data_IF_839462138484
#
_entry.id   IF_839462138484
#
_cell.length_a   1.000
_cell.length_b   1.000
_cell.length_c   1.000
_cell.angle_alpha   90.00
_cell.angle_beta   90.00
_cell.angle_gamma   90.00
#
_symmetry.space_group_name_H-M   'P 1'
#
loop_
_entity.id
_entity.type
_entity.pdbx_description
1 polymer ?
#
# COMPACT_ATOMS: atom_id res chain seq x y z
N UNK A 1 -19.06 10.42 33.63
CA UNK A 1 -20.12 11.50 33.12
C UNK A 1 -21.47 11.04 33.36
N UNK A 2 -22.87 12.32 33.90
CA UNK A 2 -23.03 11.59 34.07
C UNK A 2 -24.39 11.70 33.44
N UNK A 3 -25.54 10.82 32.96
CA UNK A 3 -26.67 10.28 32.09
C UNK A 3 -27.23 11.86 31.60
N UNK A 4 -27.48 11.76 30.08
CA UNK A 4 -27.80 13.07 29.95
C UNK A 4 -29.38 12.92 29.80
N UNK A 5 -30.05 14.02 30.40
CA UNK A 5 -31.36 14.17 30.85
C UNK A 5 -31.85 15.23 29.96
N UNK A 6 -33.82 14.78 29.34
CA UNK A 6 -33.79 16.28 29.06
C UNK A 6 -34.13 17.63 29.97
N UNK A 7 -33.69 17.44 31.43
CA UNK A 7 -33.98 18.39 32.35
C UNK A 7 -32.24 18.99 32.15
N UNK A 8 -31.23 18.42 31.83
CA UNK A 8 -29.95 18.81 32.32
C UNK A 8 -29.42 18.99 30.87
N UNK A 9 -29.73 18.79 29.94
CA UNK A 9 -29.31 18.84 28.08
C UNK A 9 -28.90 20.08 27.90
N UNK A 10 -29.54 20.85 28.68
CA UNK A 10 -29.83 22.43 28.16
C UNK A 10 -27.98 23.09 29.20
N UNK A 11 -27.68 22.74 30.26
CA UNK A 11 -26.51 23.44 30.93
C UNK A 11 -25.44 22.44 30.62
N UNK A 12 -25.80 21.54 29.25
CA UNK A 12 -24.38 20.99 29.12
C UNK A 12 -23.67 21.54 27.89
N UNK A 13 -22.23 21.60 27.98
CA UNK A 13 -21.53 22.00 26.66
C UNK A 13 -22.09 21.42 25.33
N UNK A 14 -21.31 22.18 24.34
CA UNK A 14 -22.30 21.09 23.29
C UNK A 14 -20.75 20.32 22.77
N UNK A 15 -19.62 20.58 23.24
CA UNK A 15 -18.34 19.76 23.53
C UNK A 15 -18.81 18.42 24.28
N UNK A 16 -19.43 18.39 25.42
CA UNK A 16 -19.80 16.75 26.17
C UNK A 16 -21.14 16.65 25.41
N UNK A 17 -21.79 17.39 24.86
CA UNK A 17 -22.94 16.51 24.12
C UNK A 17 -21.98 15.65 23.32
N UNK A 18 -21.04 16.35 22.36
CA UNK A 18 -20.59 15.79 21.30
C UNK A 18 -19.77 14.29 21.75
N UNK A 19 -19.22 14.61 22.68
CA UNK A 19 -18.07 13.44 23.08
C UNK A 19 -19.27 12.63 23.51
N UNK A 20 -20.43 12.63 24.48
CA UNK A 20 -21.16 11.67 24.71
C UNK A 20 -21.91 11.49 23.82
N UNK A 21 -22.50 11.94 22.54
CA UNK A 21 -22.70 11.33 21.59
C UNK A 21 -22.04 10.06 20.72
N UNK A 22 -20.86 10.25 20.92
CA UNK A 22 -19.56 9.48 19.86
C UNK A 22 -19.83 7.92 20.66
N UNK A 23 -19.69 8.06 22.16
CA UNK A 23 -19.93 7.32 22.86
C UNK A 23 -21.33 6.29 23.08
N UNK A 24 -22.37 7.01 22.82
CA UNK A 24 -23.43 6.04 22.78
C UNK A 24 -23.43 5.26 21.56
N UNK A 25 -23.10 6.12 20.44
CA UNK A 25 -22.79 5.76 18.91
C UNK A 25 -21.91 4.01 19.05
N UNK A 26 -20.78 4.26 19.54
CA UNK A 26 -19.72 3.02 19.57
C UNK A 26 -20.48 1.78 20.58
N UNK A 27 -21.35 2.14 21.50
CA UNK A 27 -21.62 1.32 22.09
C UNK A 27 -23.10 0.81 21.56
N UNK A 28 -23.90 1.42 21.02
CA UNK A 28 -25.15 1.06 19.91
C UNK A 28 -24.58 0.19 18.54
N UNK A 29 -23.15 0.75 18.44
CA UNK A 29 -22.75 -0.31 17.08
C UNK A 29 -22.06 -1.44 17.31
N UNK A 30 -21.60 -1.50 18.65
CA UNK A 30 -21.04 -2.66 18.93
C UNK A 30 -21.69 -3.53 18.59
N UNK A 31 -21.79 -4.59 17.75
CA UNK A 31 -22.78 -5.75 17.51
C UNK A 31 -22.38 -6.90 18.29
N UNK A 32 -21.36 -6.72 19.51
CA UNK A 32 -20.70 -7.74 20.05
C UNK A 32 -20.98 -7.09 21.81
N UNK A 33 -21.32 -6.26 21.67
CA UNK A 33 -22.02 -5.70 23.78
C UNK A 33 -23.33 -6.24 23.93
N UNK A 34 -23.74 -7.37 24.58
CA UNK A 34 -24.95 -7.57 24.99
C UNK A 34 -25.04 -6.46 26.08
N UNK A 35 -26.25 -5.89 25.91
CA UNK A 35 -26.57 -5.08 27.10
C UNK A 35 -28.56 -5.89 27.65
N UNK A 36 -28.74 -5.25 28.65
CA UNK A 36 -30.03 -5.63 29.13
C UNK A 36 -31.07 -4.77 28.03
N UNK A 37 -32.09 -5.08 27.79
CA UNK A 37 -33.06 -4.82 27.39
C UNK A 37 -33.44 -3.55 27.73
N UNK A 38 -33.81 -3.09 28.56
CA UNK A 38 -33.76 -1.50 29.48
C UNK A 38 -32.57 -0.71 29.24
N UNK A 39 -31.64 -1.36 29.78
CA UNK A 39 -30.74 -0.36 29.77
C UNK A 39 -30.30 0.08 27.81
N UNK A 40 -30.54 -0.98 27.11
CA UNK A 40 -30.24 -0.58 25.67
C UNK A 40 -31.47 0.58 25.26
N UNK A 41 -32.84 0.28 25.98
CA UNK A 41 -33.57 1.54 25.68
C UNK A 41 -33.47 2.43 26.54
N UNK A 42 -33.18 2.95 27.34
CA UNK A 42 -32.53 4.33 28.27
C UNK A 42 -31.45 4.55 26.99
N UNK A 43 -30.50 4.20 26.63
CA UNK A 43 -29.18 4.72 25.75
C UNK A 43 -29.94 5.26 24.70
N UNK A 44 -30.51 4.55 23.75
CA UNK A 44 -31.18 4.80 22.83
C UNK A 44 -32.19 6.04 23.30
N UNK A 45 -32.95 5.87 23.90
CA UNK A 45 -33.49 7.48 24.67
C UNK A 45 -32.57 8.60 24.56
N UNK A 46 -31.76 8.45 25.38
CA UNK A 46 -30.27 9.30 25.90
C UNK A 46 -29.62 9.87 24.26
N UNK A 47 -29.61 8.82 23.23
CA UNK A 47 -28.96 9.01 22.17
C UNK A 47 -29.88 9.96 21.08
N UNK A 48 -31.23 9.52 21.22
CA UNK A 48 -32.26 10.64 20.64
C UNK A 48 -32.08 11.77 21.45
N UNK A 49 -32.41 12.21 22.72
CA UNK A 49 -32.24 13.66 22.90
C UNK A 49 -30.62 14.39 22.48
N UNK A 50 -29.92 13.59 23.01
CA UNK A 50 -28.71 14.54 22.67
C UNK A 50 -28.28 14.27 21.00
N UNK A 51 -28.84 14.01 19.87
CA UNK A 51 -29.25 14.14 18.92
C UNK A 51 -29.98 15.68 18.44
N UNK A 52 -31.37 15.76 19.13
CA UNK A 52 -32.13 16.07 18.81
C UNK A 52 -31.31 17.70 19.27
N UNK A 53 -30.95 17.92 20.16
CA UNK A 53 -30.41 19.01 21.05
C UNK A 53 -29.16 19.72 20.13
N UNK A 54 -28.18 18.47 19.91
CA UNK A 54 -27.36 18.90 18.73
C UNK A 54 -27.70 19.71 17.27
N UNK A 55 -28.64 18.72 16.59
CA UNK A 55 -29.53 19.63 15.78
C UNK A 55 -30.48 20.73 15.92
N UNK A 56 -30.81 21.36 17.15
CA UNK A 56 -31.50 22.62 17.58
C UNK A 56 -30.34 23.17 17.44
N UNK A 57 -28.97 23.11 18.34
CA UNK A 57 -27.65 24.19 18.42
C UNK A 57 -27.13 24.46 16.69
N UNK A 58 -27.55 23.74 16.08
CA UNK A 58 -26.93 24.14 14.40
C UNK A 58 -25.91 22.98 14.10
N UNK A 59 -25.20 22.51 15.19
CA UNK A 59 -24.39 21.23 15.20
C UNK A 59 -24.64 20.09 13.94
N UNK A 60 -25.43 20.09 13.50
CA UNK A 60 -26.04 19.21 12.50
C UNK A 60 -25.14 18.36 11.89
N UNK A 61 -23.80 19.38 10.84
CA UNK A 61 -22.61 19.03 10.49
C UNK A 61 -21.84 17.97 10.57
N UNK A 62 -22.03 18.08 12.49
CA UNK A 62 -20.77 17.25 13.49
C UNK A 62 -21.45 15.71 13.08
N UNK A 63 -22.90 15.71 13.28
CA UNK A 63 -23.91 14.02 13.08
C UNK A 63 -23.56 13.76 11.62
N UNK A 64 -23.32 14.56 10.66
CA UNK A 64 -23.11 14.63 9.06
C UNK A 64 -21.36 13.97 8.82
N UNK A 65 -20.57 14.03 9.74
CA UNK A 65 -18.84 13.64 9.43
C UNK A 65 -18.96 11.86 9.78
N UNK A 66 -20.60 11.23 10.04
CA UNK A 66 -20.44 10.27 9.82
C UNK A 66 -20.99 9.67 8.13
N UNK A 67 -21.43 10.16 7.75
CA UNK A 67 -21.35 9.80 6.27
C UNK A 67 -19.95 8.78 5.36
N UNK A 68 -20.44 7.66 6.51
CA UNK A 68 -19.33 6.90 5.69
C UNK A 68 -20.49 6.54 4.52
N UNK A 69 -20.25 6.30 3.71
CA UNK A 69 -20.60 6.04 1.92
C UNK A 69 -21.11 4.81 1.83
N UNK A 70 -22.23 4.64 2.16
CA UNK A 70 -23.12 3.56 2.34
C UNK A 70 -23.02 2.66 0.92
N UNK A 71 -22.19 1.59 0.43
CA UNK A 71 -22.22 1.16 -0.35
C UNK A 71 -20.31 1.17 -0.72
N UNK A 72 -19.27 1.42 0.21
CA UNK A 72 -18.28 0.91 -0.21
C UNK A 72 -18.03 0.27 1.40
N UNK A 73 -18.61 -0.97 1.87
CA UNK A 73 -18.17 -1.51 3.02
C UNK A 73 -16.11 -1.63 2.98
N UNK A 74 -15.82 -0.83 3.99
CA UNK A 74 -14.58 -0.45 4.14
C UNK A 74 -13.55 -2.15 3.58
N UNK A 75 -13.14 -2.55 2.71
CA UNK A 75 -12.67 -4.32 2.86
C UNK A 75 -12.21 -4.63 3.77
N UNK A 76 -13.04 -5.81 4.46
CA UNK A 76 -12.73 -6.65 5.78
C UNK A 76 -11.29 -6.22 5.83
N UNK A 77 -10.67 -6.28 7.23
CA UNK A 77 -9.15 -5.79 7.33
C UNK A 77 -8.54 -7.25 6.85
N UNK A 78 -9.19 -8.29 6.52
CA UNK A 78 -8.47 -8.89 6.38
C UNK A 78 -8.13 -9.37 4.48
N UNK A 79 -9.01 -7.92 3.94
CA UNK A 79 -8.89 -8.97 2.11
C UNK A 79 -7.91 -7.36 1.90
N UNK A 80 -7.65 -5.80 2.68
CA UNK A 80 -6.77 -5.41 1.99
C UNK A 80 -5.26 -5.71 2.66
N UNK A 81 -5.05 -6.64 4.06
CA UNK A 81 -4.07 -7.19 4.21
C UNK A 81 -3.66 -8.13 2.80
N UNK A 82 -4.24 -8.81 2.66
CA UNK A 82 -3.65 -9.88 1.54
C UNK A 82 -3.00 -9.12 0.05
N UNK A 83 -3.78 -8.19 -0.25
CA UNK A 83 -3.83 -7.39 -0.95
C UNK A 83 -2.35 -6.45 -1.05
N UNK A 84 -2.30 -5.25 -0.05
CA UNK A 84 -1.05 -5.20 0.26
C UNK A 84 0.35 -5.90 0.62
N UNK A 85 0.39 -7.40 0.96
CA UNK A 85 1.14 -7.82 0.92
C UNK A 85 1.79 -8.74 -0.47
N UNK A 86 0.88 -9.14 -1.22
CA UNK A 86 1.05 -9.17 -2.77
C UNK A 86 1.75 -8.18 -3.10
N UNK A 87 1.27 -6.75 -3.40
CA UNK A 87 1.82 -5.53 -3.84
C UNK A 87 3.35 -5.39 -3.08
N UNK A 88 3.58 -6.11 -2.20
CA UNK A 88 4.85 -5.52 -1.63
C UNK A 88 5.88 -6.44 -1.69
N UNK A 89 5.32 -8.40 -2.15
CA UNK A 89 5.90 -9.15 -2.80
C UNK A 89 6.56 -8.48 -4.62
N UNK A 90 5.07 -8.06 -5.06
CA UNK A 90 5.53 -7.45 -6.35
C UNK A 90 6.71 -6.65 -6.51
N UNK A 91 6.75 -5.65 -5.77
CA UNK A 91 7.12 -4.70 -5.61
C UNK A 91 8.46 -5.01 -5.34
N UNK A 92 8.87 -6.14 -4.47
CA UNK A 92 10.25 -6.40 -3.73
C UNK A 92 10.92 -7.39 -5.49
N UNK A 93 9.98 -7.83 -6.17
CA UNK A 93 10.39 -8.73 -7.43
C UNK A 93 11.26 -7.59 -8.60
N UNK A 94 10.03 -6.37 -8.33
CA UNK A 94 10.40 -5.37 -9.55
C UNK A 94 11.75 -5.11 -9.46
N UNK A 95 11.94 -4.73 -7.75
CA UNK A 95 12.98 -4.16 -7.16
C UNK A 95 14.59 -4.91 -7.19
N UNK A 96 14.53 -5.48 -7.77
CA UNK A 96 15.41 -6.88 -7.54
C UNK A 96 15.38 -7.16 -9.30
N UNK A 97 14.88 -7.03 -9.86
CA UNK A 97 14.56 -6.69 -11.13
C UNK A 97 15.37 -5.86 -12.26
N UNK A 98 14.99 -4.47 -11.54
CA UNK A 98 15.44 -3.19 -11.56
C UNK A 98 16.92 -3.32 -11.29
N UNK A 99 17.49 -3.79 -10.21
CA UNK A 99 19.30 -3.63 -10.08
C UNK A 99 19.39 -4.92 -10.87
N UNK A 100 19.03 -6.09 -10.99
CA UNK A 100 19.58 -6.74 -12.02
C UNK A 100 20.47 -5.99 -13.80
N UNK A 101 18.89 -5.18 -13.99
CA UNK A 101 19.03 -5.00 -15.31
C UNK A 101 19.34 -3.69 -15.53
N UNK A 102 19.83 -2.49 -14.30
CA UNK A 102 20.82 -1.34 -13.88
C UNK A 102 22.15 -1.93 -14.20
N UNK A 103 22.53 -3.24 -13.45
CA UNK A 103 23.88 -3.40 -13.41
C UNK A 103 24.25 -4.16 -14.80
N UNK A 104 22.92 -4.84 -15.66
CA UNK A 104 23.47 -5.39 -16.78
C UNK A 104 23.60 -3.94 -18.34
N UNK A 105 23.26 -2.91 -17.62
CA UNK A 105 22.98 -1.73 -18.15
C UNK A 105 24.27 -0.88 -18.34
N UNK A 106 25.32 -1.22 -16.81
CA UNK A 106 26.08 -0.54 -16.26
C UNK A 106 27.62 -1.44 -16.62
N UNK A 107 27.32 -2.70 -17.07
CA UNK A 107 28.56 -3.38 -17.13
C UNK A 107 28.65 -2.96 -18.46
N UNK A 108 28.04 -2.87 -19.55
CA UNK A 108 27.65 -2.14 -21.01
C UNK A 108 27.61 -3.98 -21.45
N UNK A 109 27.20 -4.53 -22.77
CA UNK A 109 26.97 -5.61 -23.00
C UNK A 109 28.30 -6.11 -23.63
N UNK A 110 29.18 -6.86 -23.39
CA UNK A 110 30.30 -7.15 -23.55
C UNK A 110 30.04 -7.67 -25.26
N UNK A 111 30.87 -7.26 -26.41
CA UNK A 111 31.57 -7.18 -27.69
C UNK A 111 31.75 -8.21 -27.96
N UNK A 112 31.56 -10.15 -28.06
CA UNK A 112 32.18 -11.04 -28.34
C UNK A 112 31.90 -10.87 -29.97
N UNK A 113 33.14 -10.09 -30.44
CA UNK A 113 33.12 -9.87 -31.26
C UNK A 113 33.80 -11.43 -32.22
N UNK A 114 32.95 -12.26 -32.96
CA UNK A 114 33.66 -13.53 -33.37
C UNK A 114 34.39 -13.24 -33.86
N UNK A 115 35.84 -13.42 -33.65
CA UNK A 115 37.32 -13.71 -34.24
C UNK A 115 37.09 -14.64 -35.86
N UNK A 116 36.85 -13.97 -36.99
CA UNK A 116 36.43 -14.52 -38.02
C UNK A 116 37.21 -13.53 -38.93
N UNK A 117 38.24 -14.72 -39.34
CA UNK A 117 39.00 -14.85 -40.37
C UNK A 117 38.12 -14.34 -41.45
N UNK A 118 38.20 -13.45 -42.23
CA UNK A 118 37.86 -13.44 -43.79
C UNK A 118 38.12 -14.73 -44.41
N UNK A 119 37.04 -14.97 -44.72
CA UNK A 119 37.03 -16.35 -45.53
C UNK A 119 36.71 -15.53 -46.90
N UNK A 120 37.37 -15.28 -47.76
CA UNK A 120 37.32 -15.53 -49.06
C UNK A 120 36.63 -16.10 -50.12
N UNK A 121 35.85 -17.26 -49.65
CA UNK A 121 35.70 -18.84 -50.07
C UNK A 121 34.21 -18.31 -51.02
N UNK A 122 33.76 -17.35 -50.92
CA UNK A 122 31.94 -17.29 -51.36
C UNK A 122 32.30 -15.68 -51.86
N UNK A 123 32.67 -15.72 -53.54
CA UNK A 123 32.57 -14.68 -54.02
C UNK A 123 31.59 -14.94 -55.33
N UNK A 124 30.67 -15.85 -55.43
CA UNK A 124 30.32 -16.59 -56.43
C UNK A 124 28.47 -17.10 -56.51
N UNK A 125 28.31 -15.58 -55.81
CA UNK A 125 26.09 -15.93 -56.11
C UNK A 125 25.75 -14.51 -55.52
N UNK A 126 26.02 -13.54 -56.63
CA UNK A 126 25.08 -12.27 -56.43
C UNK A 126 23.88 -11.93 -57.06
N UNK A 127 23.33 -12.60 -56.39
CA UNK A 127 21.44 -12.78 -56.62
C UNK A 127 20.67 -11.54 -55.77
N UNK A 128 20.56 -10.76 -56.13
CA UNK A 128 19.36 -10.17 -55.93
C UNK A 128 18.55 -9.47 -54.09
N UNK A 129 19.15 -8.60 -54.00
CA UNK A 129 18.76 -7.58 -52.99
C UNK A 129 18.64 -7.79 -51.71
N UNK A 130 19.58 -8.40 -50.82
CA UNK A 130 19.73 -8.22 -49.43
C UNK A 130 21.02 -7.42 -49.43
N UNK A 131 20.22 -6.19 -48.41
CA UNK A 131 21.70 -5.27 -47.98
C UNK A 131 22.46 -6.16 -47.34
N UNK A 132 23.69 -5.99 -47.69
CA UNK A 132 25.01 -6.60 -47.01
C UNK A 132 25.28 -5.72 -45.56
N UNK A 133 24.65 -5.95 -44.60
CA UNK A 133 25.20 -5.70 -43.46
C UNK A 133 26.06 -6.68 -42.63
N UNK A 134 27.29 -6.26 -43.00
CA UNK A 134 28.22 -6.66 -41.93
C UNK A 134 28.33 -7.78 -40.90
N UNK A 135 28.73 -8.89 -40.89
CA UNK A 135 28.29 -9.27 -39.13
C UNK A 135 28.63 -8.59 -37.63
N UNK A 136 29.47 -7.89 -38.70
CA UNK A 136 30.23 -6.26 -37.06
C UNK A 136 29.09 -5.51 -37.01
N UNK A 137 28.64 -5.03 -37.58
CA UNK A 137 27.45 -3.86 -37.92
C UNK A 137 26.37 -4.67 -37.01
N UNK A 138 25.71 -5.69 -37.75
CA UNK A 138 24.70 -6.51 -37.19
C UNK A 138 24.76 -6.48 -35.98
N UNK A 139 26.23 -7.14 -35.12
CA UNK A 139 26.38 -7.03 -33.77
C UNK A 139 25.96 -5.76 -33.11
N UNK A 140 26.82 -4.59 -33.77
CA UNK A 140 26.73 -3.29 -32.88
C UNK A 140 24.93 -2.94 -32.72
N UNK A 141 24.31 -3.31 -33.77
CA UNK A 141 22.76 -3.00 -33.81
C UNK A 141 22.20 -3.51 -32.84
N UNK A 142 22.11 -5.22 -32.95
CA UNK A 142 21.60 -6.11 -31.92
C UNK A 142 21.86 -5.38 -30.16
N UNK A 143 23.37 -4.68 -29.77
CA UNK A 143 23.05 -4.53 -28.91
C UNK A 143 22.63 -2.67 -28.60
N UNK A 144 22.25 -2.57 -29.58
CA UNK A 144 21.87 -0.78 -28.96
C UNK A 144 20.41 -0.95 -29.30
N UNK A 145 19.93 -1.99 -29.94
CA UNK A 145 18.90 -2.69 -29.87
C UNK A 145 18.44 -3.38 -28.20
N UNK A 146 19.40 -3.61 -27.78
CA UNK A 146 19.01 -4.72 -26.58
C UNK A 146 19.11 -3.48 -25.22
N UNK A 147 20.29 -2.60 -25.50
CA UNK A 147 20.38 -1.22 -24.27
C UNK A 147 19.20 -0.82 -24.48
N UNK A 148 18.44 0.11 -25.43
CA UNK A 148 17.51 0.46 -25.67
C UNK A 148 16.15 -0.06 -25.30
N UNK A 149 16.18 -1.53 -25.52
CA UNK A 149 14.93 -2.31 -24.45
C UNK A 149 15.12 -2.26 -23.01
N UNK A 150 16.21 -2.28 -22.72
CA UNK A 150 16.64 -2.29 -21.21
C UNK A 150 16.10 -1.09 -20.56
N UNK A 151 16.90 -0.04 -21.35
CA UNK A 151 16.21 1.81 -20.62
C UNK A 151 14.93 1.69 -20.69
N UNK A 152 14.16 0.94 -21.99
CA UNK A 152 12.78 1.36 -21.98
C UNK A 152 11.84 0.31 -20.64
N UNK A 153 12.59 -0.76 -20.28
CA UNK A 153 12.15 -1.52 -19.46
C UNK A 153 12.13 -1.02 -17.91
N UNK A 154 13.57 -0.57 -17.75
CA UNK A 154 13.40 0.61 -16.69
C UNK A 154 12.88 1.36 -15.89
N UNK A 155 12.41 2.37 -17.53
CA UNK A 155 11.48 3.60 -17.22
C UNK A 155 10.13 2.67 -16.79
N UNK A 156 9.55 1.60 -17.29
CA UNK A 156 8.68 0.82 -16.85
C UNK A 156 8.26 0.60 -15.59
N UNK A 157 9.29 -0.27 -14.99
CA UNK A 157 9.51 -0.99 -13.93
C UNK A 157 9.78 0.44 -12.84
N UNK A 158 9.92 1.38 -12.75
CA UNK A 158 10.08 2.64 -12.75
C UNK A 158 8.27 3.67 -11.88
N UNK A 159 7.90 3.56 -13.38
CA UNK A 159 6.98 3.76 -13.08
C UNK A 159 5.58 3.07 -12.43
N UNK A 160 5.79 1.73 -12.51
CA UNK A 160 5.42 0.54 -12.07
C UNK A 160 5.29 0.71 -10.22
N UNK A 161 6.55 1.08 -9.89
CA UNK A 161 7.35 0.99 -8.33
C UNK A 161 6.04 2.34 -7.85
N UNK A 162 6.29 3.57 -8.45
CA UNK A 162 5.91 4.85 -8.30
C UNK A 162 5.07 4.87 -7.02
N UNK A 163 4.46 3.84 -7.20
CA UNK A 163 2.86 4.20 -5.87
C UNK A 163 3.73 3.75 -4.71
N UNK A 164 4.28 2.89 -4.84
CA UNK A 164 4.72 1.75 -3.37
C UNK A 164 5.76 3.10 -3.37
N UNK A 165 6.33 3.37 -3.65
CA UNK A 165 8.01 3.66 -3.52
C UNK A 165 7.58 5.25 -2.35
N UNK A 166 6.00 6.14 -2.85
CA UNK A 166 5.74 7.03 -2.04
C UNK A 166 4.43 6.22 -1.18
N UNK A 167 3.52 5.35 -1.09
CA UNK A 167 3.61 4.29 0.06
C UNK A 167 4.78 4.15 1.01
N UNK A 168 5.49 3.55 0.93
CA UNK A 168 6.66 3.43 1.79
C UNK A 168 7.36 4.54 1.98
N UNK A 169 7.33 5.43 1.65
CA UNK A 169 7.77 7.00 2.06
C UNK A 169 6.89 7.80 3.16
N UNK A 170 5.50 7.04 3.05
CA UNK A 170 4.67 7.76 4.18
C UNK A 170 5.04 6.92 5.43
N UNK A 171 5.83 6.32 5.34
CA UNK A 171 5.17 5.21 6.89
C UNK A 171 6.85 5.70 7.91
N UNK A 172 6.53 5.58 9.06
CA UNK A 172 7.01 5.96 10.29
C UNK A 172 8.70 4.91 10.08
N UNK A 173 9.73 5.28 10.60
CA UNK A 173 11.00 4.67 10.56
C UNK A 173 10.85 3.01 11.12
N UNK A 174 9.84 2.97 12.28
CA UNK A 174 9.62 1.65 12.70
C UNK A 174 9.01 0.53 11.96
N UNK A 175 7.91 1.40 11.13
CA UNK A 175 7.04 0.74 10.33
C UNK A 175 7.51 0.23 8.73
N UNK A 176 8.67 0.89 8.28
CA UNK A 176 9.35 0.99 7.23
C UNK A 176 10.62 -0.39 7.48
N UNK A 177 10.80 -0.08 8.68
CA UNK A 177 11.89 -1.57 9.65
C UNK A 177 11.07 -2.70 9.58
N UNK A 178 9.54 -2.93 10.00
CA UNK A 178 8.78 -3.58 9.31
C UNK A 178 8.75 -4.48 8.19
N UNK A 179 8.09 -3.35 7.68
CA UNK A 179 7.96 -4.16 6.14
C UNK A 179 9.26 -4.72 5.63
N UNK A 180 10.58 -3.54 5.36
CA UNK A 180 11.99 -4.53 4.50
C UNK A 180 11.97 -5.34 5.34
N UNK A 181 11.80 -6.02 7.10
CA UNK A 181 12.91 -6.92 7.31
C UNK A 181 11.33 -8.41 7.35
N UNK A 182 10.23 -7.93 7.05
CA UNK A 182 8.84 -9.05 6.93
C UNK A 182 9.11 -9.14 5.55
N UNK A 183 9.20 -8.88 4.54
CA UNK A 183 8.55 -8.76 3.28
C UNK A 183 9.73 -8.42 1.82
N UNK A 184 11.12 -7.84 2.35
CA UNK A 184 11.99 -7.31 1.03
C UNK A 184 12.77 -8.69 1.98
N UNK A 185 12.49 -9.78 2.10
CA UNK A 185 13.46 -10.83 2.30
C UNK A 185 12.94 -12.22 1.44
N UNK A 186 14.01 -12.89 1.20
CA UNK A 186 13.69 -14.26 0.30
C UNK A 186 13.21 -15.26 1.11
N UNK A 187 13.98 -15.22 2.24
CA UNK A 187 13.61 -16.57 3.02
C UNK A 187 11.93 -16.35 3.83
N UNK A 188 11.00 -15.31 3.81
CA UNK A 188 9.90 -14.82 4.29
C UNK A 188 9.60 -15.47 5.72
N UNK A 189 10.27 -14.67 6.56
CA UNK A 189 10.47 -14.96 7.59
C UNK A 189 9.16 -14.74 8.74
N UNK A 190 9.84 -15.44 9.77
CA UNK A 190 8.66 -15.46 10.94
C UNK A 190 8.21 -14.75 12.09
N UNK A 191 7.02 -14.08 12.15
CA UNK A 191 6.53 -13.25 12.92
C UNK A 191 7.88 -13.04 14.40
N UNK A 192 8.30 -14.41 14.87
CA UNK A 192 8.69 -14.47 15.94
C UNK A 192 10.58 -13.79 15.38
N UNK A 193 10.98 -14.58 14.45
CA UNK A 193 12.01 -13.98 13.75
C UNK A 193 12.31 -12.55 13.46
N UNK A 194 10.87 -11.46 12.84
CA UNK A 194 11.07 -10.43 12.92
C UNK A 194 11.12 -9.78 14.20
N UNK A 195 10.07 -9.83 15.00
CA UNK A 195 9.90 -9.30 16.60
C UNK A 195 11.48 -9.27 16.97
N UNK A 196 12.30 -10.50 17.12
CA UNK A 196 13.48 -10.63 17.71
C UNK A 196 14.50 -9.87 17.27
N UNK A 197 14.50 -9.12 15.84
CA UNK A 197 15.21 -8.69 15.01
C UNK A 197 14.72 -7.17 15.45
N UNK A 198 13.46 -6.34 16.41
CA UNK A 198 13.29 -5.26 15.76
C UNK A 198 13.39 -4.99 17.50
N UNK A 199 13.80 -3.29 17.99
CA UNK A 199 13.79 -2.99 18.86
C UNK A 199 12.68 -2.45 19.65
N UNK A 200 11.69 -3.59 19.78
CA UNK A 200 10.42 -3.29 20.30
C UNK A 200 9.58 -4.49 20.76
N UNK A 201 8.46 -4.58 21.94
CA UNK A 201 7.91 -5.38 22.51
C UNK A 201 7.12 -6.17 21.97
N UNK A 202 6.40 -7.26 21.97
CA UNK A 202 5.40 -7.79 20.79
C UNK A 202 4.33 -7.00 20.84
N UNK A 203 4.00 -6.58 21.79
CA UNK A 203 2.41 -5.73 21.38
C UNK A 203 2.51 -4.63 20.80
N UNK A 204 3.84 -3.77 20.82
CA UNK A 204 4.28 -2.62 20.08
C UNK A 204 4.17 -2.95 18.80
N UNK A 205 4.95 -4.53 18.38
CA UNK A 205 4.70 -4.98 17.38
C UNK A 205 3.67 -5.46 16.30
N UNK A 206 3.19 -5.80 16.87
CA UNK A 206 1.53 -5.73 16.30
C UNK A 206 0.67 -4.62 15.67
N UNK A 207 0.88 -3.37 16.90
CA UNK A 207 0.51 -2.56 16.36
C UNK A 207 1.34 -1.70 15.28
N UNK A 208 2.25 -1.02 15.37
CA UNK A 208 3.19 -1.16 14.02
C UNK A 208 2.78 -2.14 12.86
N UNK A 209 3.03 -2.84 12.77
CA UNK A 209 2.33 -4.00 11.57
C UNK A 209 1.04 -4.00 10.89
N UNK A 210 -0.07 -3.65 11.74
CA UNK A 210 -1.36 -2.89 11.64
C UNK A 210 -1.32 -1.91 11.40
N UNK A 211 -0.32 -0.57 11.93
CA UNK A 211 -0.50 0.50 11.23
C UNK A 211 -0.08 0.57 9.42
N UNK A 212 1.24 0.02 9.75
CA UNK A 212 1.73 -0.14 8.25
C UNK A 212 1.21 -0.65 6.83
N UNK A 213 0.23 -1.79 7.45
CA UNK A 213 -0.56 -2.32 6.76
C UNK A 213 -1.67 -1.26 6.09
N UNK A 214 -2.08 -0.86 6.72
CA UNK A 214 -3.52 0.27 6.88
C UNK A 214 -2.88 1.85 6.11
N UNK A 215 -1.42 2.19 6.33
CA UNK A 215 -1.20 3.79 5.30
C UNK A 215 -0.98 3.23 4.33
N UNK A 216 -0.15 1.96 4.26
CA UNK A 216 0.17 1.24 2.89
C UNK A 216 -1.60 0.94 1.65
N UNK A 217 -2.19 0.53 1.93
CA UNK A 217 -3.64 0.35 1.76
C UNK A 217 -4.25 1.44 1.69
N UNK A 218 -4.22 2.73 2.35
CA UNK A 218 -4.65 4.03 2.12
C UNK A 218 -3.98 4.93 0.52
N UNK A 219 -2.51 4.89 1.24
CA UNK A 219 -2.11 5.70 -0.11
C UNK A 219 -2.20 4.75 -1.53
N UNK A 220 -2.38 3.34 -1.36
CA UNK A 220 -2.71 2.59 -2.67
C UNK A 220 -4.44 2.37 -3.03
N UNK A 221 -4.76 3.43 -2.34
CA UNK A 221 -6.69 3.44 -2.72
C UNK A 221 -7.19 2.64 -2.68
N UNK A 222 -6.83 1.57 -1.25
CA UNK A 222 -7.31 -0.20 -1.37
C UNK A 222 -8.20 0.52 -0.31
N UNK A 223 -8.39 0.56 0.07
CA UNK A 223 -9.71 1.89 1.50
C UNK A 223 -10.57 2.70 0.99
#
# INVERSE_FOLDING_TARGET
MSVVTQKNVKEISDRQLIERYRKLQQYTDNRKATFHPEVYSEMMFELEIVKQNLMKRGKGEVLSQQLVLTGLEPPKKDEYEKIVIQKLREYYRQTKLYEKLQVEYEKGIELLFPKVTPSYANRSAVTTNSEFQSRTEQAVIQQEERKEYILDELRKLREEMKDMDLALFNLDDLERMFIEKKHFNNRNPTDTEVIADMPVERTKYYEIRKSAYLIIAESLRLL
#
